data_IF_930024315911
#
_entry.id   IF_930024315911
#
_cell.length_a   1.000
_cell.length_b   1.000
_cell.length_c   1.000
_cell.angle_alpha   90.00
_cell.angle_beta   90.00
_cell.angle_gamma   90.00
#
_symmetry.space_group_name_H-M   'P 1'
#
loop_
_entity.id
_entity.type
_entity.pdbx_description
1 polymer ?
#
# COMPACT_ATOMS: atom_id res chain seq x y z
N UNK A 1 4.06 -18.90 8.76
CA UNK A 1 2.82 -17.56 8.30
C UNK A 1 1.56 -17.63 8.58
N UNK A 2 1.64 -17.55 10.01
CA UNK A 2 0.08 -17.21 10.85
C UNK A 2 0.40 -16.25 11.78
N UNK A 3 0.01 -15.31 11.36
CA UNK A 3 -0.49 -13.69 11.93
C UNK A 3 -1.08 -13.38 12.17
N UNK A 4 -1.95 -14.17 13.11
CA UNK A 4 -3.41 -13.49 13.39
C UNK A 4 -3.84 -12.16 14.55
N UNK A 5 -2.54 -12.35 15.60
CA UNK A 5 -2.62 -11.75 16.47
C UNK A 5 -1.89 -10.27 16.56
N UNK A 6 -1.38 -9.98 15.47
CA UNK A 6 -0.18 -8.92 15.01
C UNK A 6 -0.24 -7.57 13.70
N UNK A 7 -0.81 -8.13 13.49
CA UNK A 7 -1.94 -7.26 11.78
C UNK A 7 -2.16 -5.81 12.57
N UNK A 8 -1.80 -5.01 11.86
CA UNK A 8 -2.17 -3.77 12.55
C UNK A 8 -3.44 -3.50 12.29
N UNK A 9 -4.62 -2.59 12.85
CA UNK A 9 -5.22 -2.54 13.16
C UNK A 9 -5.50 -1.13 13.11
N UNK A 10 -6.11 -0.63 11.64
CA UNK A 10 -6.49 0.97 11.73
C UNK A 10 -7.57 1.45 11.66
N UNK A 11 -8.17 2.45 12.26
CA UNK A 11 -9.50 2.39 12.24
C UNK A 11 -9.63 4.51 11.87
N UNK A 12 -10.37 4.46 10.90
CA UNK A 12 -10.42 5.67 10.35
C UNK A 12 -12.22 6.30 10.58
N UNK A 13 -12.22 7.55 11.19
CA UNK A 13 -13.50 7.94 10.80
C UNK A 13 -14.31 8.40 12.47
N UNK A 14 -14.67 8.42 12.79
CA UNK A 14 -16.04 9.01 14.09
C UNK A 14 -16.34 7.07 14.91
N UNK A 15 -16.00 7.01 15.69
CA UNK A 15 -16.32 5.82 17.07
C UNK A 15 -17.73 4.61 16.61
N UNK A 16 -19.25 6.07 15.76
CA UNK A 16 -20.23 5.39 15.46
C UNK A 16 -20.14 5.15 13.77
N UNK A 17 -19.25 5.84 12.94
CA UNK A 17 -18.97 5.75 11.89
C UNK A 17 -17.50 5.52 11.38
N UNK A 18 -17.40 4.13 11.31
CA UNK A 18 -15.77 3.98 11.15
C UNK A 18 -15.62 3.00 9.94
N UNK A 19 -14.56 3.43 9.73
CA UNK A 19 -13.95 2.07 8.37
C UNK A 19 -12.46 0.99 9.47
N UNK A 20 -12.64 0.17 9.01
CA UNK A 20 -11.52 -0.86 9.79
C UNK A 20 -10.69 -1.29 8.78
N UNK A 21 -9.09 -1.51 9.32
CA UNK A 21 -8.48 -1.97 7.99
C UNK A 21 -7.15 -2.60 8.79
N UNK A 22 -7.26 -3.78 8.62
CA UNK A 22 -6.30 -5.15 8.57
C UNK A 22 -5.54 -4.40 7.92
N UNK A 23 -3.78 -4.24 7.83
CA UNK A 23 -2.83 -3.87 7.35
C UNK A 23 -2.02 -5.39 6.39
N UNK A 24 -2.03 -5.93 5.71
CA UNK A 24 -1.69 -7.02 5.54
C UNK A 24 0.04 -7.10 5.21
N UNK A 25 0.28 -6.44 3.99
CA UNK A 25 1.66 -6.47 2.71
C UNK A 25 1.36 -4.59 3.07
N UNK A 26 2.47 -4.11 2.49
CA UNK A 26 2.81 -2.61 2.06
C UNK A 26 2.82 -1.75 3.11
N UNK A 27 2.29 -0.60 3.10
CA UNK A 27 2.19 0.74 3.77
C UNK A 27 1.12 1.44 3.11
N UNK A 28 0.38 1.99 4.20
CA UNK A 28 -1.05 3.02 3.94
C UNK A 28 -0.97 3.63 5.37
N UNK A 29 -0.80 5.04 4.45
CA UNK A 29 -0.67 6.24 5.17
C UNK A 29 1.11 6.28 6.17
N UNK A 30 0.61 6.06 7.53
CA UNK A 30 1.92 6.34 8.22
C UNK A 30 2.34 4.67 9.50
N UNK A 31 1.31 4.00 8.33
CA UNK A 31 1.53 1.88 8.86
C UNK A 31 1.80 1.74 7.68
N UNK A 32 2.91 0.53 8.30
CA UNK A 32 3.53 -0.45 8.01
C UNK A 32 2.84 -1.76 8.34
N UNK A 33 2.91 -2.18 7.02
CA UNK A 33 2.88 -3.80 7.69
C UNK A 33 3.91 -4.86 8.58
N UNK A 34 3.09 -5.64 8.81
CA UNK A 34 4.18 -6.98 8.93
C UNK A 34 5.07 -7.12 7.63
N UNK A 35 6.40 -7.69 8.23
CA UNK A 35 7.48 -7.85 7.11
C UNK A 35 6.64 -9.87 6.39
N UNK A 36 6.42 -9.48 4.86
CA UNK A 36 5.30 -10.86 4.36
C UNK A 36 6.76 -12.09 4.34
N UNK A 37 6.05 -13.31 3.75
CA UNK A 37 7.11 -14.10 3.73
C UNK A 37 7.89 -13.91 2.68
N UNK A 38 9.20 -14.19 2.82
CA UNK A 38 10.36 -13.84 1.73
C UNK A 38 9.94 -14.89 0.68
N UNK A 39 9.24 -15.91 0.55
CA UNK A 39 8.66 -16.30 -0.99
C UNK A 39 7.92 -15.67 -1.62
N UNK A 40 7.19 -14.59 -0.97
CA UNK A 40 6.30 -13.74 -1.52
C UNK A 40 6.40 -12.63 -2.80
N UNK A 41 6.09 -12.60 -3.42
CA UNK A 41 5.93 -11.11 -4.29
C UNK A 41 5.44 -10.03 -3.50
N UNK A 42 5.39 -9.99 -2.38
CA UNK A 42 4.66 -9.08 -1.91
C UNK A 42 5.93 -8.50 -0.66
N UNK A 43 6.63 -9.42 -0.53
CA UNK A 43 7.76 -8.97 0.33
C UNK A 43 8.79 -7.71 -0.15
N UNK A 44 8.93 -7.89 -1.49
CA UNK A 44 9.51 -6.81 -2.00
C UNK A 44 8.79 -5.42 -1.60
N UNK A 45 9.59 -4.29 -1.08
CA UNK A 45 8.40 -3.31 -1.23
C UNK A 45 8.67 -2.54 -2.62
N UNK A 46 9.49 -2.80 -3.24
CA UNK A 46 9.60 -2.28 -4.47
C UNK A 46 9.02 -2.59 -5.39
N UNK A 47 7.99 -3.84 -5.18
CA UNK A 47 6.89 -3.99 -5.62
C UNK A 47 6.00 -3.37 -5.77
N UNK A 48 5.52 -2.68 -4.95
CA UNK A 48 4.77 -1.48 -4.90
C UNK A 48 3.59 -2.38 -4.45
N UNK A 49 3.13 -3.63 -3.71
CA UNK A 49 1.86 -4.44 -3.43
C UNK A 49 1.70 -3.88 -1.90
N UNK A 50 0.62 -3.85 -2.02
CA UNK A 50 -0.56 -3.21 -0.77
C UNK A 50 -1.76 -4.26 -0.44
N UNK A 51 -1.52 -5.33 0.56
CA UNK A 51 -3.40 -5.86 0.82
C UNK A 51 -3.48 -5.63 2.25
N UNK A 52 -5.27 -5.31 2.03
CA UNK A 52 -5.31 -5.04 3.07
C UNK A 52 -6.62 -5.97 3.36
N UNK A 53 -7.31 -6.06 4.21
CA UNK A 53 -9.10 -6.84 4.35
C UNK A 53 -9.78 -5.03 5.30
N UNK A 54 -10.46 -4.50 4.71
CA UNK A 54 -11.30 -2.71 4.64
C UNK A 54 -12.81 -3.35 5.25
N UNK A 55 -13.16 -3.48 5.98
CA UNK A 55 -14.36 -3.38 6.74
C UNK A 55 -14.98 -1.94 7.07
N UNK A 56 -15.85 -1.56 6.39
CA UNK A 56 -16.45 0.23 6.24
C UNK A 56 -18.25 -0.43 6.83
N UNK A 57 -18.27 0.65 7.95
CA UNK A 57 -19.46 0.85 8.57
C UNK A 57 -20.77 1.53 7.22
N UNK A 58 -22.09 1.70 7.84
CA UNK A 58 -22.45 2.90 6.95
C UNK A 58 -22.41 3.69 6.52
N UNK A 59 -22.63 4.75 5.37
CA UNK A 59 -22.39 5.62 5.45
C UNK A 59 -21.15 6.30 5.80
N UNK A 60 -19.96 5.66 6.16
CA UNK A 60 -18.73 5.95 6.24
C UNK A 60 -17.72 5.65 4.56
N UNK A 61 -16.77 6.62 4.75
CA UNK A 61 -16.25 6.83 3.09
C UNK A 61 -14.75 6.50 3.51
N UNK A 62 -13.97 5.62 2.76
CA UNK A 62 -12.48 5.81 2.60
C UNK A 62 -12.15 6.03 1.31
N UNK A 63 -10.35 6.70 1.05
CA UNK A 63 -9.75 7.41 0.09
C UNK A 63 -8.61 6.32 0.31
N UNK A 64 -8.35 5.82 -0.99
CA UNK A 64 -7.33 5.08 -1.38
C UNK A 64 -6.05 5.47 -2.44
N UNK A 65 -5.05 5.85 -1.98
CA UNK A 65 -4.47 6.53 -3.14
C UNK A 65 -3.78 5.26 -3.62
N UNK A 66 -3.68 5.61 -5.03
CA UNK A 66 -3.41 4.42 -6.51
C UNK A 66 -1.70 4.66 -6.44
N UNK A 67 -1.07 3.38 -6.27
CA UNK A 67 0.14 3.39 -6.66
C UNK A 67 0.33 3.03 -7.95
N UNK A 68 1.51 4.31 -8.65
CA UNK A 68 1.78 4.11 -9.69
C UNK A 68 3.78 4.15 -9.81
N UNK A 69 3.66 3.48 -10.22
CA UNK A 69 5.75 3.03 -10.93
C UNK A 69 5.31 3.76 -12.12
N UNK A 70 5.88 5.16 -11.77
CA UNK A 70 6.08 6.10 -13.10
C UNK A 70 7.51 5.15 -13.70
N UNK A 71 7.60 4.35 -14.75
CA UNK A 71 8.67 4.15 -15.54
C UNK A 71 9.34 5.32 -16.10
N UNK A 72 10.32 5.56 -15.83
CA UNK A 72 11.06 6.76 -16.28
C UNK A 72 12.02 6.46 -16.97
N UNK A 73 12.53 4.87 -17.36
CA UNK A 73 12.99 4.16 -18.56
C UNK A 73 11.87 4.46 -19.93
N UNK A 74 11.06 4.41 -19.74
CA UNK A 74 10.18 4.32 -21.11
C UNK A 74 9.84 5.79 -21.39
N UNK A 75 10.23 6.68 -20.58
CA UNK A 75 10.01 7.74 -20.97
C UNK A 75 11.33 9.01 -21.18
N UNK A 76 12.27 8.11 -21.58
CA UNK A 76 13.55 8.98 -22.33
C UNK A 76 13.51 9.04 -23.97
N UNK A 77 12.62 9.52 -24.43
CA UNK A 77 13.04 9.87 -26.18
C UNK A 77 13.99 10.92 -25.70
N UNK A 78 15.43 9.75 -26.59
CA UNK A 78 16.44 10.66 -27.36
C UNK A 78 16.78 12.04 -26.76
N UNK A 79 17.76 12.56 -25.49
CA UNK A 79 18.13 13.79 -25.32
C UNK A 79 19.50 13.45 -26.49
N UNK A 80 19.09 14.81 -27.64
CA UNK A 80 20.11 14.68 -27.89
C UNK A 80 21.66 14.94 -27.50
N UNK A 81 22.60 14.63 -27.77
CA UNK A 81 23.67 14.50 -27.62
C UNK A 81 24.34 16.34 -27.79
N UNK A 82 24.49 17.03 -27.09
CA UNK A 82 25.03 18.68 -27.31
C UNK A 82 26.59 17.91 -26.70
N UNK A 83 26.94 17.44 -28.57
CA UNK A 83 28.38 17.42 -28.47
C UNK A 83 28.77 19.07 -28.09
N UNK A 84 29.74 19.43 -27.25
CA UNK A 84 30.42 20.38 -26.62
C UNK A 84 32.08 21.12 -27.75
#
# INVERSE_FOLDING_TARGET
MLWRNEIPLIKIGTPNKEARIKLIAGKFNDYIALEPNPDSWAYDLNNGVKIMLIEIDAESEIFLKVVRKVCFECYMPLMPTIIQ
#
